data_IF_816115774009
#
_entry.id   IF_816115774009
#
_cell.length_a   1.000
_cell.length_b   1.000
_cell.length_c   1.000
_cell.angle_alpha   90.00
_cell.angle_beta   90.00
_cell.angle_gamma   90.00
#
_symmetry.space_group_name_H-M   'P 1'
#
loop_
_entity.id
_entity.type
_entity.pdbx_description
1 polymer ?
#
# COMPACT_ATOMS: atom_id res chain seq x y z
N UNK A 1 -5.00 -6.54 -2.77
CA UNK A 1 -5.50 -6.36 -1.14
C UNK A 1 -7.32 -6.71 -1.34
N UNK A 2 -8.11 -7.09 0.18
CA UNK A 2 -9.49 -7.58 0.10
C UNK A 2 -10.20 -8.38 -0.60
N UNK A 3 -11.36 -8.33 -0.88
CA UNK A 3 -12.29 -9.57 -0.91
C UNK A 3 -11.79 -10.34 -2.32
N UNK A 4 -11.38 -11.51 -2.30
CA UNK A 4 -10.80 -12.52 -3.62
C UNK A 4 -12.04 -12.81 -4.45
N UNK A 5 -11.44 -12.65 -5.74
CA UNK A 5 -12.51 -12.81 -7.09
C UNK A 5 -13.19 -11.82 -7.35
N UNK A 6 -13.41 -10.54 -6.32
CA UNK A 6 -14.17 -9.28 -6.63
C UNK A 6 -13.99 -8.38 -7.53
N UNK A 7 -12.92 -7.96 -7.94
CA UNK A 7 -12.56 -7.52 -9.38
C UNK A 7 -12.49 -8.03 -10.71
N UNK A 8 -12.35 -9.76 -11.11
CA UNK A 8 -12.94 -10.15 -11.75
C UNK A 8 -14.30 -10.75 -12.33
N UNK A 9 -15.16 -10.60 -11.18
CA UNK A 9 -16.26 -10.74 -11.18
C UNK A 9 -17.26 -8.92 -11.40
N UNK A 10 -16.61 -8.07 -11.08
CA UNK A 10 -17.26 -7.22 -11.21
C UNK A 10 -16.40 -6.38 -12.68
N UNK A 11 -15.84 -6.67 -13.62
CA UNK A 11 -15.07 -6.61 -14.86
C UNK A 11 -15.76 -5.39 -15.74
N UNK A 12 -17.51 -6.07 -15.63
CA UNK A 12 -18.15 -5.63 -16.90
C UNK A 12 -18.98 -3.90 -16.21
N UNK A 13 -18.75 -4.10 -15.11
CA UNK A 13 -18.68 -3.03 -14.32
C UNK A 13 -17.50 -1.95 -14.27
N UNK A 14 -16.17 -1.98 -14.67
CA UNK A 14 -15.09 -1.38 -15.03
C UNK A 14 -14.88 -0.88 -16.18
N UNK A 15 -14.16 -0.06 -16.10
CA UNK A 15 -13.54 0.87 -17.44
C UNK A 15 -12.17 0.89 -17.36
N UNK A 16 -11.81 1.00 -18.41
CA UNK A 16 -9.81 1.44 -18.74
C UNK A 16 -9.88 2.49 -18.77
N UNK A 17 -9.28 3.71 -17.81
CA UNK A 17 -9.39 4.88 -17.34
C UNK A 17 -7.75 5.27 -17.32
N UNK A 18 -7.65 6.91 -17.92
CA UNK A 18 -6.55 7.45 -17.67
C UNK A 18 -6.74 8.76 -16.75
N UNK A 19 -5.80 8.83 -16.20
CA UNK A 19 -5.46 9.75 -14.51
C UNK A 19 -5.94 11.19 -15.11
N UNK A 20 -5.32 11.58 -16.22
CA UNK A 20 -5.57 12.85 -17.05
C UNK A 20 -6.98 13.05 -17.19
N UNK A 21 -7.77 11.99 -16.79
CA UNK A 21 -9.25 12.35 -17.04
C UNK A 21 -9.75 12.71 -15.68
N UNK A 22 -9.07 13.10 -14.86
CA UNK A 22 -9.49 13.78 -13.68
C UNK A 22 -8.75 14.75 -13.15
N UNK A 23 -8.28 15.80 -14.01
CA UNK A 23 -7.20 16.69 -14.00
C UNK A 23 -7.62 18.27 -13.50
N UNK A 24 -7.38 18.47 -12.56
CA UNK A 24 -8.68 19.67 -11.87
C UNK A 24 -9.43 19.16 -10.74
N UNK A 25 -9.39 17.79 -10.82
CA UNK A 25 -9.86 17.00 -9.53
C UNK A 25 -9.69 16.94 -8.41
N UNK A 26 -9.84 16.66 -7.12
CA UNK A 26 -9.19 15.90 -6.25
C UNK A 26 -8.88 14.49 -6.06
N UNK A 27 -8.23 13.90 -6.28
CA UNK A 27 -7.71 12.60 -5.50
C UNK A 27 -7.38 12.08 -4.28
N UNK A 28 -8.20 11.09 -3.61
CA UNK A 28 -7.73 10.23 -2.43
C UNK A 28 -6.57 9.08 -2.42
N UNK A 29 -5.90 9.13 -1.88
CA UNK A 29 -4.67 7.74 -2.47
C UNK A 29 -4.88 6.79 -1.75
N UNK A 30 -4.84 5.51 -1.43
CA UNK A 30 -4.25 4.76 -0.36
C UNK A 30 -3.01 4.32 -0.70
N UNK A 31 -2.00 5.42 -0.12
CA UNK A 31 -0.62 5.63 0.24
C UNK A 31 -0.52 3.83 1.07
N UNK A 32 -1.16 3.15 1.28
CA UNK A 32 -0.18 1.93 2.03
C UNK A 32 -0.01 1.06 1.04
N UNK A 33 -0.88 0.43 -0.09
CA UNK A 33 -0.77 -0.08 -1.34
C UNK A 33 0.78 0.29 -1.77
N UNK A 34 0.84 1.76 -1.78
CA UNK A 34 2.37 2.25 -2.47
C UNK A 34 3.62 1.55 -1.19
N UNK A 35 3.46 1.97 -0.36
CA UNK A 35 4.33 2.15 0.83
C UNK A 35 4.81 0.43 0.51
N UNK A 36 4.38 -0.50 1.23
CA UNK A 36 4.00 -1.98 0.75
C UNK A 36 4.71 -2.21 -0.88
N UNK A 37 4.63 -1.62 -1.66
CA UNK A 37 5.57 -1.74 -3.23
C UNK A 37 6.87 -1.31 -2.70
N UNK A 38 7.09 0.25 -2.51
CA UNK A 38 8.21 1.07 -1.96
C UNK A 38 9.26 0.16 -1.67
N UNK A 39 8.64 -0.07 -0.49
CA UNK A 39 9.60 -0.81 0.48
C UNK A 39 10.75 -2.79 -0.02
N UNK A 40 10.04 -3.07 -1.01
CA UNK A 40 10.52 -3.99 -1.99
C UNK A 40 11.42 -3.50 -2.87
N UNK A 41 11.99 -2.32 -2.92
CA UNK A 41 12.91 -2.07 -3.84
C UNK A 41 14.00 -1.97 -2.55
N UNK A 42 14.01 -1.39 -1.35
CA UNK A 42 15.34 -1.01 -0.48
C UNK A 42 14.85 -2.46 0.88
N UNK A 43 14.07 -3.47 0.23
CA UNK A 43 14.18 -4.39 1.66
C UNK A 43 15.07 -5.06 2.25
N UNK A 44 16.41 -5.11 1.44
CA UNK A 44 17.84 -6.03 2.20
C UNK A 44 18.09 -4.30 3.09
N UNK A 45 18.12 -3.19 2.32
CA UNK A 45 18.50 -2.23 3.70
C UNK A 45 17.66 -2.21 4.75
N UNK A 46 16.22 -2.08 4.87
CA UNK A 46 15.43 -1.84 5.74
C UNK A 46 15.33 -2.63 6.71
N UNK A 47 15.44 -4.05 5.98
CA UNK A 47 15.78 -5.29 7.25
C UNK A 47 16.90 -4.71 8.21
N UNK A 48 18.40 -4.77 7.42
CA UNK A 48 19.58 -4.59 8.12
C UNK A 48 18.97 -3.28 8.99
N UNK A 49 18.36 -2.53 9.47
CA UNK A 49 18.10 -1.90 10.62
C UNK A 49 17.04 -1.76 11.23
N UNK A 50 16.17 -3.00 10.98
CA UNK A 50 14.86 -2.69 11.82
C UNK A 50 14.70 -4.12 12.93
N UNK A 51 14.53 -3.87 13.96
CA UNK A 51 13.81 -4.49 14.80
C UNK A 51 12.26 -5.46 14.41
N UNK A 52 12.17 -6.91 14.37
CA UNK A 52 10.77 -7.06 13.76
C UNK A 52 9.96 -8.24 14.61
N UNK A 53 8.90 -8.49 14.62
CA UNK A 53 8.66 -9.78 15.55
C UNK A 53 8.75 -11.08 15.05
N UNK A 54 8.79 -12.06 16.23
CA UNK A 54 9.22 -13.15 16.06
C UNK A 54 9.18 -14.18 14.55
N UNK A 55 7.97 -14.09 13.90
CA UNK A 55 7.33 -14.63 12.96
C UNK A 55 8.05 -14.01 11.61
N UNK A 56 8.65 -12.46 11.50
CA UNK A 56 9.30 -11.91 10.62
C UNK A 56 10.69 -12.00 10.93
N UNK A 57 11.29 -12.63 12.14
CA UNK A 57 12.79 -12.63 12.52
C UNK A 57 13.10 -14.22 11.52
N UNK A 58 11.99 -14.60 11.76
CA UNK A 58 12.53 -16.08 11.25
C UNK A 58 12.15 -15.98 9.28
N UNK A 59 11.07 -15.77 9.02
CA UNK A 59 11.47 -15.68 7.77
C UNK A 59 12.72 -14.59 7.15
N UNK A 60 13.39 -14.06 8.01
CA UNK A 60 14.09 -13.51 8.16
C UNK A 60 15.51 -14.34 8.09
N UNK A 61 15.74 -15.06 8.98
CA UNK A 61 16.75 -15.96 8.90
C UNK A 61 16.98 -16.82 8.08
N UNK A 62 15.33 -17.74 7.80
CA UNK A 62 15.20 -18.42 6.44
C UNK A 62 15.60 -17.49 5.26
N UNK A 63 15.57 -16.49 4.83
CA UNK A 63 15.87 -15.71 4.05
C UNK A 63 17.24 -15.91 3.50
N UNK A 64 18.35 -15.27 4.70
CA UNK A 64 19.79 -15.47 4.57
C UNK A 64 20.43 -16.82 4.56
N UNK A 65 19.86 -17.61 4.82
CA UNK A 65 20.21 -18.80 4.71
C UNK A 65 19.72 -19.33 3.08
N UNK A 66 18.57 -19.04 2.61
CA UNK A 66 18.75 -19.20 1.32
C UNK A 66 19.16 -18.67 0.24
N UNK A 67 19.92 -17.26 0.72
CA UNK A 67 20.55 -16.44 -0.24
C UNK A 67 22.23 -17.07 -0.21
N UNK A 68 22.79 -17.38 1.22
CA UNK A 68 23.83 -18.13 1.46
C UNK A 68 23.76 -19.11 0.74
N UNK A 69 23.04 -19.82 0.22
CA UNK A 69 22.97 -21.35 0.17
C UNK A 69 22.99 -21.21 -1.78
N UNK A 70 22.81 -19.64 -2.18
CA UNK A 70 22.77 -19.33 -3.52
C UNK A 70 21.20 -19.39 -4.42
N UNK A 71 19.84 -19.73 -3.39
CA UNK A 71 18.86 -19.65 -3.81
C UNK A 71 18.11 -18.08 -3.56
N UNK A 72 18.90 -17.53 -4.53
CA UNK A 72 18.69 -16.09 -4.12
C UNK A 72 17.30 -15.29 -4.37
N UNK A 73 16.57 -16.64 -5.49
CA UNK A 73 14.89 -15.94 -5.91
C UNK A 73 14.32 -15.92 -5.11
N UNK A 74 14.08 -17.19 -3.77
CA UNK A 74 13.47 -17.98 -3.06
C UNK A 74 13.96 -17.12 -1.66
N UNK A 75 15.00 -16.44 -1.41
CA UNK A 75 15.53 -15.84 -0.49
C UNK A 75 14.69 -14.16 -0.65
N UNK A 76 15.16 -13.61 -1.45
CA UNK A 76 13.99 -12.67 -1.83
C UNK A 76 12.52 -12.50 -1.49
N UNK A 77 11.94 -13.79 -2.00
CA UNK A 77 10.68 -13.48 -1.83
C UNK A 77 10.62 -13.82 -0.34
N UNK A 78 11.27 -14.66 0.53
CA UNK A 78 11.05 -14.82 1.97
C UNK A 78 10.96 -13.41 2.56
N UNK A 79 12.26 -12.85 1.90
CA UNK A 79 12.55 -11.14 2.79
C UNK A 79 11.22 -10.41 2.53
N UNK A 80 10.41 -10.30 1.07
CA UNK A 80 9.63 -9.54 0.65
C UNK A 80 8.51 -9.33 2.02
N UNK A 81 8.45 -10.79 2.14
CA UNK A 81 6.76 -11.12 3.35
C UNK A 81 7.82 -10.85 4.68
N UNK A 82 8.68 -11.00 5.16
CA UNK A 82 9.03 -10.31 6.43
C UNK A 82 9.34 -8.85 6.71
N UNK A 83 8.83 -7.86 5.67
CA UNK A 83 9.02 -6.58 5.96
C UNK A 83 7.96 -6.05 6.32
N UNK A 84 8.32 -5.03 7.00
CA UNK A 84 6.97 -4.26 8.04
C UNK A 84 6.74 -2.62 7.62
N UNK A 85 5.91 -2.29 7.09
CA UNK A 85 5.81 -0.80 6.97
C UNK A 85 5.23 0.16 8.42
N UNK A 86 6.31 0.24 8.73
CA UNK A 86 6.18 1.26 10.36
C UNK A 86 5.78 2.80 9.76
N UNK A 87 5.29 2.99 11.14
CA UNK A 87 4.79 4.06 11.67
C UNK A 87 6.14 5.35 11.16
N UNK A 88 7.50 4.94 11.31
CA UNK A 88 8.42 5.74 11.24
C UNK A 88 8.72 5.65 9.52
N UNK A 89 8.11 4.71 8.80
CA UNK A 89 8.16 5.02 7.41
C UNK A 89 7.00 5.63 6.44
N UNK A 90 5.79 5.51 7.49
CA UNK A 90 4.73 6.47 6.72
C UNK A 90 4.62 8.13 7.42
N UNK A 91 5.67 8.10 8.73
CA UNK A 91 5.75 10.01 9.11
C UNK A 91 6.90 10.51 8.00
N UNK A 92 7.84 9.61 7.33
CA UNK A 92 8.65 10.25 6.36
C UNK A 92 8.07 10.11 5.53
N UNK A 93 7.14 9.62 4.57
CA UNK A 93 6.51 10.08 3.68
C UNK A 93 5.55 11.05 4.20
N UNK A 94 4.68 11.01 4.89
CA UNK A 94 4.16 12.20 5.11
C UNK A 94 4.93 13.58 5.29
N UNK A 95 6.20 13.56 6.09
CA UNK A 95 6.70 14.78 5.99
C UNK A 95 7.04 14.86 4.60
N UNK A 96 7.41 14.34 3.75
CA UNK A 96 8.25 14.37 2.29
C UNK A 96 6.72 15.21 1.13
N UNK A 97 5.72 14.25 1.45
CA UNK A 97 4.30 14.79 1.12
C UNK A 97 3.97 16.27 1.05
N UNK A 98 4.33 16.55 2.63
CA UNK A 98 4.12 18.30 2.77
C UNK A 98 5.04 19.02 2.09
N UNK A 99 6.33 18.64 2.46
CA UNK A 99 6.92 19.40 1.45
C UNK A 99 6.71 19.77 0.49
N UNK A 100 6.15 18.67 -0.57
CA UNK A 100 5.80 19.17 -2.12
C UNK A 100 4.16 19.73 -1.84
N UNK A 101 3.75 20.44 -0.78
CA UNK A 101 2.17 20.56 -0.54
C UNK A 101 1.18 19.96 -1.01
N UNK A 102 1.53 18.71 -0.77
CA UNK A 102 0.62 17.25 -0.59
C UNK A 102 0.02 17.27 0.90
N UNK A 103 -1.25 17.05 0.64
CA UNK A 103 -2.48 16.97 1.77
C UNK A 103 -1.91 15.66 2.46
N UNK A 104 -1.40 15.35 3.66
CA UNK A 104 -1.94 14.31 3.97
C UNK A 104 -2.78 13.81 5.56
N UNK A 105 -3.64 12.73 5.34
CA UNK A 105 -4.24 12.76 6.58
C UNK A 105 -4.33 11.07 6.63
N UNK A 106 -4.33 10.83 8.26
CA UNK A 106 -4.21 9.64 9.10
C UNK A 106 -5.19 9.32 9.97
N UNK A 107 -6.14 7.95 8.74
CA UNK A 107 -7.42 7.94 9.12
C UNK A 107 -7.19 7.30 10.55
N UNK A 108 -8.11 7.55 11.23
CA UNK A 108 -7.98 6.66 12.70
C UNK A 108 -8.34 5.74 13.01
N UNK A 109 -8.37 4.48 11.84
CA UNK A 109 -8.43 3.37 11.83
C UNK A 109 -7.96 3.12 10.43
N UNK A 110 -8.74 2.20 9.86
CA UNK A 110 -8.66 1.57 8.11
C UNK A 110 -8.81 3.09 7.56
N UNK A 111 -8.25 2.38 6.74
CA UNK A 111 -7.46 4.08 5.23
C UNK A 111 -9.12 4.25 4.77
N UNK A 112 -9.35 2.05 4.00
CA UNK A 112 -10.48 2.33 3.08
C UNK A 112 -11.95 2.76 3.41
N UNK A 113 -12.13 3.15 4.93
CA UNK A 113 -13.59 3.56 5.62
C UNK A 113 -12.97 5.24 5.34
N UNK A 114 -12.09 5.76 5.59
CA UNK A 114 -11.62 7.21 5.52
C UNK A 114 -11.77 7.76 4.02
N UNK A 115 -11.11 7.17 3.18
CA UNK A 115 -10.97 6.67 1.69
C UNK A 115 -12.51 6.74 1.21
N UNK A 116 -13.33 6.29 1.48
CA UNK A 116 -14.73 6.02 1.18
C UNK A 116 -15.55 7.14 1.55
N UNK A 117 -15.24 7.02 3.05
CA UNK A 117 -15.79 8.68 3.39
C UNK A 117 -15.16 10.08 2.36
N UNK A 118 -14.44 10.47 2.42
CA UNK A 118 -13.76 11.53 1.49
C UNK A 118 -14.06 11.29 0.34
N UNK A 119 -14.96 10.13 -0.63
CA UNK A 119 -15.34 10.51 -2.23
C UNK A 119 -16.53 10.37 -1.79
N UNK A 120 -18.03 9.74 -0.54
CA UNK A 120 -18.78 9.87 -0.62
C UNK A 120 -19.44 11.71 -0.48
N UNK A 121 -18.64 12.12 0.34
CA UNK A 121 -19.01 13.53 0.88
C UNK A 121 -18.70 14.76 -0.19
N UNK A 122 -17.90 14.13 -0.90
CA UNK A 122 -17.30 15.13 -2.34
C UNK A 122 -15.96 16.19 -2.03
N UNK A 123 -15.02 15.43 -1.36
CA UNK A 123 -13.99 16.03 -0.83
C UNK A 123 -12.98 15.35 -2.11
N UNK A 124 -13.29 13.82 -2.28
CA UNK A 124 -12.29 13.55 -3.32
C UNK A 124 -13.37 12.97 -4.63
N UNK A 125 -12.61 13.28 -6.16
CA UNK A 125 -13.54 12.49 -7.26
C UNK A 125 -13.44 11.68 -7.30
N UNK A 126 -12.07 10.79 -7.53
CA UNK A 126 -11.62 9.60 -7.16
C UNK A 126 -10.89 9.26 -6.64
N UNK A 127 -10.70 7.97 -6.07
CA UNK A 127 -9.99 7.04 -5.10
C UNK A 127 -9.35 6.44 -5.58
N UNK A 128 -7.72 6.09 -5.91
CA UNK A 128 -6.66 5.18 -6.15
C UNK A 128 -6.30 4.24 -5.01
N UNK A 129 -6.60 3.31 -4.98
CA UNK A 129 -6.10 2.06 -3.87
C UNK A 129 -6.31 0.68 -5.03
N UNK A 130 -5.50 -0.46 -4.58
CA UNK A 130 -5.75 -1.96 -4.61
C UNK A 130 -6.27 -2.54 -4.07
N UNK A 131 -7.00 -2.29 -3.11
CA UNK A 131 -8.04 -2.92 -2.47
C UNK A 131 -9.32 -2.85 -2.67
N UNK A 132 -10.23 -3.46 -3.19
CA UNK A 132 -11.55 -3.86 -3.13
C UNK A 132 -12.70 -3.90 -2.15
N UNK A 133 -12.16 -3.39 -1.40
CA UNK A 133 -12.83 -3.47 -0.60
C UNK A 133 -13.87 -1.86 0.05
N UNK A 134 -12.87 -1.17 -0.48
CA UNK A 134 -14.19 -0.01 -0.91
C UNK A 134 -15.27 -0.05 -1.64
N UNK A 135 -15.18 -0.47 -2.49
CA UNK A 135 -16.74 -0.75 -3.22
C UNK A 135 -17.70 -1.24 -2.05
N UNK A 136 -17.10 -2.16 -1.15
CA UNK A 136 -18.57 -1.97 0.12
C UNK A 136 -18.73 -1.05 0.82
N UNK A 137 -17.81 -0.50 0.67
CA UNK A 137 -17.97 1.19 1.60
C UNK A 137 -18.44 2.12 0.99
N UNK A 138 -19.23 2.18 -0.15
CA UNK A 138 -19.82 2.90 -1.18
C UNK A 138 -19.15 3.89 -1.84
N UNK A 139 -18.15 3.62 -1.96
CA UNK A 139 -17.01 4.56 -2.52
C UNK A 139 -17.69 4.64 -4.08
N UNK A 140 -17.55 5.29 -4.64
CA UNK A 140 -18.53 6.07 -5.85
C UNK A 140 -17.56 5.59 -7.21
N UNK A 141 -16.05 6.41 -7.30
CA UNK A 141 -15.13 6.12 -8.24
C UNK A 141 -14.00 5.90 -7.53
#
# INVERSE_FOLDING_TARGET
MGITGLLPFLEKSSKRTNIQEFSGGTVAIDSYCWLHKGVFSCAEKLMMGQTTDASRNMNRRKAMELIQMGQVAEGKNLLKRAIDVTHEIALELIKRCQKENVDCIVAPYEADAQLAYLNIIGIADVVITEDSDLTLFGCKR
#
